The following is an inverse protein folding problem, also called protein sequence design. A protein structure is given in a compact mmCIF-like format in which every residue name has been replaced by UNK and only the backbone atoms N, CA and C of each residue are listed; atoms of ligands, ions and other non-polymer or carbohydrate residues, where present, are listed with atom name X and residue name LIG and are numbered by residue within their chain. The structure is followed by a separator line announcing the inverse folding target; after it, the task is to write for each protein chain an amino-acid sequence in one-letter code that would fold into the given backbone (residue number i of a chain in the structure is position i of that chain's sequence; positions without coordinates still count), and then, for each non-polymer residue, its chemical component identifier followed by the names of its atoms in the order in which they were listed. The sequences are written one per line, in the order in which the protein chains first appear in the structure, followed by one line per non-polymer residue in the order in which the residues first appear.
data_IF_334684369634
#
_entry.id   IF_334684369634
#
_cell.length_a   1.000
_cell.length_b   1.000
_cell.length_c   1.000
_cell.angle_alpha   90.00
_cell.angle_beta   90.00
_cell.angle_gamma   90.00
#
_symmetry.space_group_name_H-M   'P 1'
#
loop_
_entity.id
_entity.type
_entity.pdbx_description
1 polymer ?
#
# COMPACT_ATOMS: atom_id res chain seq x y z
N UNK A 1 -4.39 -13.78 -7.42
CA UNK A 1 -3.25 -13.33 -6.77
C UNK A 1 -3.55 -13.65 -4.73
N UNK A 2 -4.44 -13.30 -4.67
CA UNK A 2 -4.78 -13.09 -3.29
C UNK A 2 -5.27 -15.04 -2.81
N UNK A 3 -5.41 -15.67 -3.30
CA UNK A 3 -5.72 -17.16 -3.40
C UNK A 3 -4.48 -17.53 -3.12
N UNK A 4 -3.02 -17.14 -3.57
CA UNK A 4 -1.82 -18.04 -3.34
C UNK A 4 -1.35 -17.05 -1.71
N UNK A 5 -1.45 -16.22 -1.62
CA UNK A 5 -1.02 -15.29 -0.73
C UNK A 5 -1.98 -16.19 0.74
N UNK A 6 -3.35 -16.74 0.35
CA UNK A 6 -3.64 -17.17 1.31
C UNK A 6 -3.44 -18.69 1.95
N UNK A 7 -2.63 -18.94 0.79
CA UNK A 7 -2.27 -20.26 1.11
C UNK A 7 -0.94 -20.16 1.73
N UNK A 8 -0.30 -19.04 1.44
CA UNK A 8 1.27 -19.08 2.09
C UNK A 8 1.02 -18.45 3.56
N UNK A 9 -0.26 -17.76 4.10
CA UNK A 9 -0.44 -17.76 5.28
C UNK A 9 -0.77 -18.53 6.17
N UNK A 10 -1.60 -19.51 5.66
CA UNK A 10 -1.79 -21.08 6.60
C UNK A 10 -0.59 -21.62 6.50
N UNK A 11 0.34 -21.65 4.97
CA UNK A 11 1.60 -22.50 5.95
C UNK A 11 2.68 -22.32 6.67
N UNK A 12 2.29 -20.63 7.30
CA UNK A 12 3.55 -19.84 8.04
C UNK A 12 2.70 -19.70 8.97
N UNK A 13 1.46 -19.94 9.43
CA UNK A 13 0.34 -20.23 10.48
C UNK A 13 0.23 -18.98 11.10
N UNK A 14 0.07 -17.43 10.15
CA UNK A 14 -0.37 -16.71 10.33
C UNK A 14 -1.79 -15.88 10.29
N UNK A 15 -2.44 -15.73 11.17
CA UNK A 15 -3.84 -15.07 11.21
C UNK A 15 -4.19 -13.97 10.41
N UNK A 16 -5.13 -14.47 9.92
CA UNK A 16 -5.52 -13.55 8.61
C UNK A 16 -7.03 -13.69 8.48
N UNK A 17 -7.42 -12.47 7.77
CA UNK A 17 -8.64 -12.08 7.28
C UNK A 17 -8.75 -12.06 5.70
N UNK A 18 -9.64 -12.03 5.24
CA UNK A 18 -9.73 -11.59 3.60
C UNK A 18 -10.92 -11.04 3.30
N UNK A 19 -11.11 -9.75 2.32
CA UNK A 19 -11.87 -9.40 1.83
C UNK A 19 -11.74 -8.70 0.05
N UNK A 20 -12.50 -9.34 -0.33
CA UNK A 20 -12.55 -9.04 -1.99
C UNK A 20 -14.07 -9.22 -2.37
N UNK A 21 -14.54 -8.58 -3.93
CA UNK A 21 -15.93 -8.19 -4.16
C UNK A 21 -16.25 -9.77 -4.02
N UNK A 22 -16.06 -10.81 -4.07
CA UNK A 22 -17.00 -12.39 -3.51
C UNK A 22 -17.22 -12.21 -2.20
N UNK A 23 -16.66 -11.26 -1.38
CA UNK A 23 -17.55 -11.74 0.17
C UNK A 23 -18.50 -10.48 0.08
N UNK A 24 -19.78 -11.33 0.74
CA UNK A 24 -20.99 -10.71 0.77
C UNK A 24 -21.04 -9.08 1.76
N UNK A 25 -21.57 -8.30 1.26
CA UNK A 25 -21.29 -6.61 1.99
C UNK A 25 -21.88 -7.11 3.25
N UNK A 26 -23.07 -7.69 3.71
CA UNK A 26 -23.25 -7.66 5.74
C UNK A 26 -22.19 -7.99 5.61
N UNK A 27 -21.46 -8.79 5.74
CA UNK A 27 -20.53 -9.88 6.73
C UNK A 27 -19.17 -8.38 6.27
N UNK A 28 -18.66 -7.74 5.47
CA UNK A 28 -17.59 -6.73 5.41
C UNK A 28 -17.71 -5.72 6.63
N UNK A 29 -18.63 -5.68 7.18
CA UNK A 29 -18.29 -4.57 8.09
C UNK A 29 -17.79 -5.55 9.86
N UNK A 30 -18.66 -6.57 9.50
CA UNK A 30 -17.81 -7.19 11.04
C UNK A 30 -16.83 -7.75 10.71
N UNK A 31 -16.20 -8.27 9.48
CA UNK A 31 -14.81 -8.82 9.48
C UNK A 31 -13.40 -7.28 9.67
N UNK A 32 -13.86 -6.10 8.74
CA UNK A 32 -13.46 -4.85 9.62
C UNK A 32 -13.46 -4.41 10.85
N UNK A 33 -14.61 -4.29 11.71
CA UNK A 33 -14.52 -4.37 12.89
C UNK A 33 -13.64 -5.75 14.07
N UNK A 34 -13.31 -6.61 13.31
CA UNK A 34 -12.82 -7.87 13.94
C UNK A 34 -11.49 -7.43 13.80
N UNK A 35 -11.07 -7.06 13.00
CA UNK A 35 -9.60 -6.94 12.34
C UNK A 35 -9.27 -5.65 13.20
N UNK A 36 -9.97 -4.94 13.80
CA UNK A 36 -9.70 -3.46 14.64
C UNK A 36 -9.72 -3.61 16.02
N UNK A 37 -10.28 -4.55 16.12
CA UNK A 37 -10.54 -4.92 17.69
C UNK A 37 -9.79 -6.07 17.80
N UNK A 38 -9.20 -7.35 17.05
CA UNK A 38 -8.35 -8.46 17.29
C UNK A 38 -6.73 -7.98 17.34
N UNK A 39 -6.04 -8.17 18.36
CA UNK A 39 -4.59 -7.68 18.48
C UNK A 39 -3.72 -9.10 17.31
N UNK A 40 -4.36 -10.33 17.43
CA UNK A 40 -4.09 -11.64 16.94
C UNK A 40 -4.06 -11.62 15.70
N UNK A 41 -5.28 -11.06 15.08
CA UNK A 41 -4.91 -10.64 13.69
C UNK A 41 -3.48 -10.33 12.38
N UNK A 42 -2.85 -10.85 12.28
CA UNK A 42 -1.56 -10.07 11.68
C UNK A 42 -1.58 -9.42 10.57
N UNK A 43 -2.58 -10.25 9.21
CA UNK A 43 -3.09 -9.64 8.00
C UNK A 43 -4.04 -9.38 7.70
N UNK A 44 -4.49 -8.56 6.93
CA UNK A 44 -5.42 -7.86 6.24
C UNK A 44 -5.80 -8.29 5.13
N UNK A 45 -6.21 -9.26 3.87
CA UNK A 45 -5.90 -9.24 2.21
C UNK A 45 -7.14 -8.64 2.28
N UNK A 46 -6.62 -7.52 0.89
CA UNK A 46 -7.38 -6.93 0.42
C UNK A 46 -7.39 -6.33 -0.92
N UNK A 47 -8.18 -6.75 -2.11
CA UNK A 47 -8.52 -6.31 -3.59
C UNK A 47 -8.22 -4.59 -3.74
N UNK A 48 -7.67 -4.65 -4.33
CA UNK A 48 -7.57 -2.50 -4.55
C UNK A 48 -8.77 -2.12 -4.84
N UNK A 49 -9.81 -3.11 -5.70
CA UNK A 49 -10.92 -2.95 -6.21
C UNK A 49 -12.47 -2.91 -5.01
N UNK A 50 -12.07 -3.95 -4.17
CA UNK A 50 -12.94 -3.56 -2.80
C UNK A 50 -12.76 -2.82 -2.19
N UNK A 51 -11.54 -1.92 -1.97
CA UNK A 51 -11.32 -0.97 -1.09
C UNK A 51 -11.69 0.31 -1.40
N UNK A 52 -12.94 0.29 -2.15
CA UNK A 52 -13.27 1.48 -2.69
C UNK A 52 -14.63 2.05 -1.99
N UNK A 53 -14.92 1.11 -0.92
CA UNK A 53 -16.28 0.71 -0.38
C UNK A 53 -16.29 1.26 1.19
N UNK A 54 -14.84 2.40 1.11
CA UNK A 54 -14.71 3.81 2.51
C UNK A 54 -14.68 2.91 3.62
N UNK A 55 -13.90 1.51 3.72
CA UNK A 55 -13.80 1.27 4.66
C UNK A 55 -12.76 2.05 5.81
N UNK A 56 -12.21 1.32 7.62
CA UNK A 56 -11.72 2.08 8.38
C UNK A 56 -10.69 1.33 8.83
N UNK A 57 -8.95 1.15 8.58
CA UNK A 57 -8.42 0.39 8.90
C UNK A 57 -7.24 0.60 9.76
N UNK A 58 -7.95 1.25 10.96
CA UNK A 58 -7.17 2.25 12.00
C UNK A 58 -5.94 1.69 12.72
N UNK A 59 -6.20 -0.34 13.02
CA UNK A 59 -5.63 -0.89 13.35
C UNK A 59 -4.15 -1.57 12.88
N UNK A 60 -3.82 -1.06 11.11
CA UNK A 60 -2.59 -1.31 10.54
C UNK A 60 -2.35 0.06 10.35
N UNK A 61 -0.60 -0.07 10.37
CA UNK A 61 -0.13 0.41 10.19
C UNK A 61 1.32 0.85 9.19
N UNK A 62 1.14 -0.51 8.06
CA UNK A 62 1.73 -1.53 7.64
C UNK A 62 1.04 -1.14 6.00
N UNK A 63 1.02 -0.75 5.04
CA UNK A 63 0.01 -1.64 3.85
C UNK A 63 1.14 -1.66 2.80
N UNK A 64 0.84 -3.11 2.42
CA UNK A 64 2.27 -3.58 1.01
C UNK A 64 1.23 -3.55 0.15
N UNK A 65 1.54 -2.45 -1.26
CA UNK A 65 0.64 -2.56 -2.43
C UNK A 65 1.25 -3.73 -3.30
N UNK A 66 1.15 -4.97 -3.38
CA UNK A 66 1.65 -6.28 -3.95
C UNK A 66 1.78 -6.07 -5.86
N UNK A 67 0.50 -5.11 -6.12
CA UNK A 67 0.32 -5.02 -7.41
C UNK A 67 0.11 -3.75 -7.43
N UNK A 68 0.71 -2.76 -8.46
CA UNK A 68 -0.04 -1.34 -8.69
C UNK A 68 -0.77 -1.41 -9.98
N UNK A 69 -1.81 -0.01 -9.24
CA UNK A 69 -2.86 0.20 -10.17
C UNK A 69 -2.42 1.22 -11.70
N UNK A 70 -3.18 1.01 -12.92
CA UNK A 70 -2.55 1.62 -14.23
C UNK A 70 -3.37 3.62 -13.51
N UNK A 71 -4.15 3.43 -12.61
CA UNK A 71 -5.02 4.11 -12.40
C UNK A 71 -4.43 5.07 -10.65
N UNK A 72 -3.45 5.62 -10.52
CA UNK A 72 -2.95 5.90 -8.83
C UNK A 72 -4.28 6.35 -8.29
N UNK A 73 -5.00 7.03 -8.36
CA UNK A 73 -6.12 6.73 -7.37
C UNK A 73 -6.56 5.85 -6.74
N UNK A 74 -6.69 4.38 -7.23
CA UNK A 74 -6.96 3.19 -6.54
C UNK A 74 -6.39 3.22 -5.53
N UNK A 75 -4.69 3.03 -6.06
CA UNK A 75 -3.37 2.79 -5.23
C UNK A 75 -3.98 3.80 -3.62
N UNK A 76 -3.65 4.87 -4.02
CA UNK A 76 -3.87 6.20 -3.05
C UNK A 76 -5.16 6.13 -2.40
N UNK A 77 -6.46 5.97 -2.79
CA UNK A 77 -7.64 5.30 -2.09
C UNK A 77 -7.41 4.20 -1.11
N UNK A 78 -6.45 3.73 -1.20
CA UNK A 78 -6.06 2.18 -0.84
C UNK A 78 -5.24 2.34 0.39
N UNK A 79 -4.69 3.20 0.18
CA UNK A 79 -3.34 4.02 1.40
C UNK A 79 -4.17 4.88 2.52
N UNK A 80 -5.06 5.73 1.67
CA UNK A 80 -6.14 6.62 2.97
C UNK A 80 -7.02 5.45 3.78
N UNK A 81 -7.08 4.19 3.70
CA UNK A 81 -7.79 3.59 4.65
C UNK A 81 -7.00 3.15 5.78
N UNK A 82 -5.68 3.30 5.40
CA UNK A 82 -5.03 3.34 7.39
C UNK A 82 -4.03 4.65 7.60
N UNK A 83 -4.42 5.37 6.78
CA UNK A 83 -3.85 7.23 6.34
C UNK A 83 -5.14 7.49 6.92
N UNK A 84 -6.11 7.46 8.03
CA UNK A 84 -7.16 7.80 8.05
C UNK A 84 -7.66 8.53 9.89
N UNK A 85 -8.09 9.07 9.82
CA UNK A 85 -8.31 10.21 11.39
C UNK A 85 -8.91 8.70 12.37
N UNK A 86 -8.15 8.97 13.11
CA UNK A 86 -7.88 7.63 14.74
C UNK A 86 -6.61 6.95 14.50
N UNK A 87 -6.10 7.19 13.25
CA UNK A 87 -4.81 6.58 13.42
C UNK A 87 -3.65 7.28 14.37
N UNK A 88 -3.05 6.26 15.16
CA UNK A 88 -2.39 6.93 15.99
C UNK A 88 -0.41 6.59 15.54
N UNK A 89 -0.45 5.75 14.89
CA UNK A 89 1.13 5.12 14.81
C UNK A 89 1.45 5.74 13.23
N UNK A 90 2.61 6.12 12.77
CA UNK A 90 3.03 5.99 11.30
C UNK A 90 2.61 4.82 10.89
N UNK A 91 2.26 5.66 9.59
CA UNK A 91 1.79 4.66 8.37
C UNK A 91 2.68 4.55 7.25
N UNK A 92 3.27 3.56 7.38
CA UNK A 92 4.45 2.95 6.45
C UNK A 92 3.42 2.04 4.84
N UNK A 93 3.89 2.61 3.58
CA UNK A 93 3.52 2.25 2.37
C UNK A 93 4.61 1.69 1.72
N UNK A 94 4.75 0.39 1.65
CA UNK A 94 5.53 -0.30 0.96
C UNK A 94 4.75 -0.87 -1.16
N UNK A 95 5.72 -0.10 -1.77
CA UNK A 95 5.13 -0.88 -3.53
C UNK A 95 6.22 -1.60 -3.47
N UNK A 96 5.68 -2.75 -4.41
CA UNK A 96 6.67 -3.83 -4.72
C UNK A 96 6.37 -4.08 -6.38
N UNK A 97 7.49 -3.27 -6.63
CA UNK A 97 7.94 -2.90 -7.76
C UNK A 97 8.93 -3.93 -8.81
N UNK A 98 8.92 -4.65 -9.73
CA UNK A 98 10.07 -5.83 -10.13
C UNK A 98 10.81 -5.12 -11.05
N UNK A 99 11.62 -5.29 -11.03
CA UNK A 99 12.81 -4.42 -12.10
C UNK A 99 12.96 -5.46 -13.17
N UNK A 100 13.00 -4.69 -14.40
CA UNK A 100 12.87 -4.77 -15.60
C UNK A 100 12.00 -5.48 -16.33
N UNK A 101 10.62 -4.77 -15.51
CA UNK A 101 9.11 -5.31 -16.05
C UNK A 101 8.30 -3.97 -16.45
N UNK A 102 7.27 -4.40 -16.84
CA UNK A 102 6.40 -3.62 -17.31
C UNK A 102 5.74 -2.78 -16.00
N UNK A 103 6.20 -3.08 -14.71
CA UNK A 103 5.69 -2.50 -13.31
C UNK A 103 6.26 -1.19 -13.22
N UNK A 104 7.46 -1.12 -14.16
CA UNK A 104 8.36 0.01 -13.85
C UNK A 104 7.55 1.09 -14.84
N UNK A 105 7.36 1.01 -15.70
CA UNK A 105 6.99 1.61 -16.16
C UNK A 105 5.16 2.61 -16.04
N UNK A 106 4.48 1.24 -15.48
CA UNK A 106 3.46 1.73 -14.92
C UNK A 106 3.54 2.96 -13.85
N UNK A 107 4.47 2.28 -12.87
CA UNK A 107 4.36 3.13 -12.08
C UNK A 107 5.15 4.12 -12.20
N UNK A 108 5.86 4.58 -13.48
CA UNK A 108 6.17 6.13 -13.79
C UNK A 108 5.12 6.84 -14.26
N UNK A 109 4.46 5.96 -15.20
CA UNK A 109 2.76 6.61 -15.61
C UNK A 109 1.97 7.27 -14.46
N UNK A 110 1.82 6.51 -13.50
CA UNK A 110 0.53 6.52 -12.52
C UNK A 110 1.49 7.48 -11.48
N UNK A 111 2.70 8.18 -11.60
CA UNK A 111 3.55 9.02 -10.99
C UNK A 111 3.14 10.48 -12.03
N UNK A 112 3.39 10.69 -12.79
CA UNK A 112 3.45 11.64 -13.81
C UNK A 112 1.92 12.31 -13.86
N UNK A 113 0.96 10.95 -13.79
CA UNK A 113 -0.55 11.88 -13.58
C UNK A 113 -0.67 12.22 -12.73
N UNK A 114 -0.49 11.50 -11.47
CA UNK A 114 -0.50 12.67 -9.99
C UNK A 114 0.14 13.73 -9.85
N UNK A 115 1.50 13.74 -10.74
CA UNK A 115 2.25 15.22 -10.48
C UNK A 115 1.01 16.19 -11.30
N UNK A 116 1.09 15.72 -12.46
CA UNK A 116 0.18 17.09 -13.29
C UNK A 116 -1.15 17.19 -12.93
N UNK A 117 -1.51 16.71 -12.18
CA UNK A 117 -3.18 16.68 -11.34
C UNK A 117 -2.38 18.30 -10.35
N UNK A 118 -1.50 17.51 -9.07
CA UNK A 118 -0.99 18.51 -8.56
C UNK A 118 -0.57 19.89 -8.82
N UNK A 119 0.03 19.56 -10.22
CA UNK A 119 0.58 20.85 -10.92
C UNK A 119 -0.81 22.07 -10.97
N UNK A 120 -2.01 21.25 -11.71
CA UNK A 120 -3.27 21.94 -12.04
C UNK A 120 -3.72 22.59 -10.81
N UNK A 121 -3.85 22.09 -9.69
CA UNK A 121 -4.47 22.26 -9.05
C UNK A 121 -3.69 23.24 -7.84
N UNK A 122 -2.21 23.34 -7.69
CA UNK A 122 -1.93 24.29 -6.80
C UNK A 122 -1.64 25.63 -7.65
N UNK A 123 -2.13 25.46 -8.85
CA UNK A 123 -1.90 26.82 -9.88
C UNK A 123 -0.74 26.96 -10.55
N UNK A 124 -0.43 26.89 -11.12
CA UNK A 124 0.95 27.46 -12.33
C UNK A 124 1.71 27.83 -11.52
N UNK A 125 2.86 27.55 -10.82
CA UNK A 125 4.14 27.51 -10.72
C UNK A 125 5.43 26.73 -10.35
N UNK A 126 5.54 26.43 -11.61
CA UNK A 126 6.81 25.73 -11.09
C UNK A 126 6.85 24.14 -12.91
N UNK A 127 8.16 24.38 -13.42
CA UNK A 127 8.61 23.71 -14.50
C UNK A 127 8.34 22.32 -14.43
N UNK A 128 7.31 21.94 -15.63
CA UNK A 128 6.93 20.45 -15.90
C UNK A 128 8.74 19.33 -15.98
N UNK A 129 9.18 19.08 -14.64
CA UNK A 129 10.49 18.07 -14.73
C UNK A 129 10.10 17.16 -16.05
N UNK A 130 10.33 17.33 -17.18
CA UNK A 130 10.89 15.62 -18.50
C UNK A 130 11.08 14.85 -17.72
N UNK A 131 10.44 13.88 -17.18
CA UNK A 131 10.74 12.53 -16.91
C UNK A 131 11.45 12.19 -18.15
N UNK A 132 12.79 12.18 -18.29
CA UNK A 132 13.79 12.04 -19.05
C UNK A 132 13.67 10.56 -19.08
N UNK A 133 12.98 9.48 -20.12
CA UNK A 133 13.30 8.60 -20.79
C UNK A 133 14.60 8.06 -20.31
N UNK A 134 15.40 8.23 -20.48
CA UNK A 134 16.93 7.99 -20.78
C UNK A 134 17.96 8.17 -19.52
N UNK A 135 17.33 8.54 -18.14
CA UNK A 135 18.26 8.64 -17.35
C UNK A 135 18.07 7.65 -15.89
N UNK A 136 18.95 6.44 -15.86
CA UNK A 136 18.95 5.78 -15.27
C UNK A 136 19.83 6.69 -13.97
N UNK A 137 19.17 6.43 -12.82
CA UNK A 137 19.72 6.43 -11.58
C UNK A 137 20.75 8.04 -11.29
N UNK A 138 19.93 8.94 -11.19
CA UNK A 138 20.14 9.97 -9.91
C UNK A 138 19.39 10.96 -10.45
N UNK A 139 17.79 11.54 -9.80
CA UNK A 139 17.99 13.14 -9.95
C UNK A 139 16.46 12.95 -8.81
N UNK A 140 16.89 13.64 -7.68
CA UNK A 140 16.06 14.08 -6.31
C UNK A 140 15.19 15.00 -6.56
N UNK A 141 13.48 14.72 -5.88
CA UNK A 141 12.73 15.62 -5.56
C UNK A 141 11.20 15.09 -4.51
N UNK A 142 11.78 14.82 -3.82
CA UNK A 142 11.26 14.91 -2.14
C UNK A 142 9.46 14.61 -2.24
N UNK A 143 9.35 13.26 -2.64
CA UNK A 143 9.00 12.34 -1.19
C UNK A 143 10.32 11.68 -1.20
N UNK A 144 10.61 11.44 0.22
CA UNK A 144 11.77 10.57 0.37
C UNK A 144 11.53 9.07 -0.14
N UNK A 145 11.87 8.83 -0.95
CA UNK A 145 11.69 7.39 -1.88
C UNK A 145 13.24 7.33 -2.10
N UNK A 146 13.75 7.37 -0.70
CA UNK A 146 15.08 6.41 -0.13
C UNK A 146 15.06 4.87 -1.26
N UNK A 147 15.77 4.11 -2.02
CA UNK A 147 15.80 2.95 -2.44
C UNK A 147 15.84 2.27 -0.74
N UNK A 148 14.99 1.95 -0.24
CA UNK A 148 14.90 1.17 0.96
C UNK A 148 16.30 0.11 0.97
N UNK A 149 17.15 0.44 2.00
CA UNK A 149 18.30 -0.17 1.74
C UNK A 149 17.91 -1.73 2.59
N UNK A 150 18.65 -2.54 1.92
CA UNK A 150 18.02 -4.52 2.57
C UNK A 150 18.01 -4.03 4.59
N UNK A 151 18.79 -3.10 5.38
CA UNK A 151 18.65 -2.97 6.56
C UNK A 151 17.69 -2.35 6.75
N UNK A 152 17.16 -1.31 6.10
CA UNK A 152 15.81 -0.31 6.56
C UNK A 152 14.79 -0.90 6.34
N UNK A 153 14.76 -1.80 4.89
CA UNK A 153 13.77 -2.97 4.79
C UNK A 153 13.60 -4.19 5.69
N UNK A 154 14.34 -4.48 6.08
CA UNK A 154 14.59 -5.74 7.42
C UNK A 154 13.68 -4.85 8.78
N UNK A 155 14.50 -3.63 9.23
CA UNK A 155 13.83 -3.11 9.97
C UNK A 155 12.27 -3.00 10.06
N UNK A 156 12.16 -2.44 8.95
CA UNK A 156 10.24 -2.27 8.42
C UNK A 156 9.12 -3.57 8.41
N UNK A 157 10.10 -5.14 8.13
CA UNK A 157 9.55 -6.03 7.95
C UNK A 157 10.06 -6.64 9.76
N UNK A 158 10.60 -6.35 10.29
CA UNK A 158 11.11 -6.85 11.28
C UNK A 158 10.07 -6.20 12.96
N UNK A 159 9.85 -4.69 12.41
CA UNK A 159 9.11 -4.28 13.22
C UNK A 159 7.42 -4.69 12.79
N UNK A 160 7.13 -4.87 11.50
CA UNK A 160 5.78 -5.36 11.45
C UNK A 160 5.45 -6.91 11.99
N UNK A 161 7.03 -8.05 12.40
CA UNK A 161 6.87 -8.83 12.19
C UNK A 161 7.01 -9.07 13.77
N UNK A 162 7.58 -8.21 14.83
CA UNK A 162 7.47 -7.76 16.17
C UNK A 162 6.69 -7.91 17.05
N UNK A 163 5.43 -7.27 16.35
CA UNK A 163 3.80 -7.58 16.56
C UNK A 163 4.19 -8.80 17.17
N UNK A 164 4.28 -10.11 16.48
CA UNK A 164 3.34 -11.44 16.96
C UNK A 164 4.55 -11.86 18.07
N UNK A 165 5.99 -11.38 18.44
CA UNK A 165 6.79 -11.88 19.25
C UNK A 165 6.77 -10.90 21.08
N UNK A 166 5.38 -10.69 21.03
CA UNK A 166 5.22 -9.92 22.64
C UNK A 166 3.96 -10.55 22.82
N UNK A 167 3.53 -11.44 22.58
CA UNK A 167 2.82 -12.35 23.05
C UNK A 167 2.73 -13.95 23.56
#
# INVERSE_FOLDING_TARGET
MLDILEVYMRIRGYAYKRLDGSTPVMERQEMINEFNNDDDLFVFLLSTRAGGLGINLTSANHIILHDIDFNPYNDKQAEDRCHRMGQKKEVFVTKLISKDTVEVDIHCLARKKLQLEKAVTDGIKGQLEEVDETSRVSGSLESKEEKLDNETLNQLLTSALKRKSSG
#
